data_IF_439369211445
#
_entry.id   IF_439369211445
#
_cell.length_a   1.000
_cell.length_b   1.000
_cell.length_c   1.000
_cell.angle_alpha   90.00
_cell.angle_beta   90.00
_cell.angle_gamma   90.00
#
_symmetry.space_group_name_H-M   'P 1'
#
loop_
_entity.id
_entity.type
_entity.pdbx_description
1 polymer ?
#
# COMPACT_ATOMS: atom_id res chain seq x y z
N UNK A 1 -7.94 20.84 14.39
CA UNK A 1 -6.85 20.73 14.47
C UNK A 1 -6.82 18.44 14.83
N UNK A 2 -6.60 18.38 13.68
CA UNK A 2 -6.80 16.78 13.75
C UNK A 2 -4.85 16.27 13.46
N UNK A 3 -4.35 15.55 14.51
CA UNK A 3 -3.42 14.82 14.84
C UNK A 3 -3.68 13.71 14.06
N UNK A 4 -3.71 14.14 12.89
CA UNK A 4 -3.36 12.64 11.87
C UNK A 4 -2.46 11.64 12.97
N UNK A 5 -3.16 10.05 13.28
CA UNK A 5 -2.59 9.09 13.90
C UNK A 5 -0.87 8.92 13.52
N UNK A 6 -0.35 9.03 14.36
CA UNK A 6 1.46 9.21 14.15
C UNK A 6 1.72 7.42 14.42
N UNK A 7 1.61 6.48 13.85
CA UNK A 7 2.39 5.22 14.53
C UNK A 7 4.12 5.55 14.55
N UNK A 8 3.97 4.62 15.71
CA UNK A 8 5.19 4.51 16.29
C UNK A 8 5.62 2.86 16.55
N UNK A 9 6.83 2.54 16.53
CA UNK A 9 7.14 1.28 16.49
C UNK A 9 6.84 0.42 17.71
N UNK A 10 6.54 1.10 19.01
CA UNK A 10 6.01 0.71 20.28
C UNK A 10 4.43 0.15 20.02
N UNK A 11 3.70 0.73 19.35
CA UNK A 11 2.23 0.73 19.21
C UNK A 11 1.99 -0.63 18.65
N UNK A 12 2.84 -1.43 17.60
CA UNK A 12 2.93 -2.80 17.75
C UNK A 12 2.75 -3.65 18.38
N UNK A 13 3.34 -3.69 19.82
CA UNK A 13 4.12 -4.70 20.68
C UNK A 13 2.44 -5.55 21.34
N UNK A 14 1.20 -4.46 21.42
CA UNK A 14 0.40 -4.95 22.23
C UNK A 14 -1.12 -5.41 21.75
N UNK A 15 -1.00 -4.87 20.63
CA UNK A 15 -2.17 -4.99 19.65
C UNK A 15 -1.35 -5.47 18.30
N UNK A 16 -2.62 -6.44 17.52
CA UNK A 16 -2.34 -6.59 16.22
C UNK A 16 -3.18 -5.37 15.38
N UNK A 17 -2.54 -5.16 14.19
CA UNK A 17 -2.59 -3.87 13.52
C UNK A 17 -2.81 -5.04 11.93
N UNK A 18 -4.15 -4.23 11.38
CA UNK A 18 -3.56 -4.67 9.84
C UNK A 18 -4.01 -3.12 9.09
N UNK A 19 -2.84 -3.28 8.39
CA UNK A 19 -3.24 -1.99 7.02
C UNK A 19 -3.44 -2.33 6.35
N UNK A 20 -4.72 -2.12 5.64
CA UNK A 20 -5.78 -1.82 4.67
C UNK A 20 -5.79 -1.34 3.57
N UNK A 21 -5.36 -1.31 2.36
CA UNK A 21 -4.78 -1.27 1.04
C UNK A 21 -5.88 -0.83 0.13
N UNK A 22 -6.55 -0.29 -0.55
CA UNK A 22 -7.36 -0.74 -1.51
C UNK A 22 -7.37 -0.22 -3.01
N UNK A 23 -6.67 0.84 -3.15
CA UNK A 23 -6.78 1.87 -3.71
C UNK A 23 -6.15 0.75 -5.41
N UNK A 24 -5.75 0.32 -5.49
CA UNK A 24 -5.41 -0.91 -6.78
C UNK A 24 -7.27 -1.78 -6.80
N UNK A 25 -7.93 -2.22 -5.90
CA UNK A 25 -8.99 -3.48 -6.47
C UNK A 25 -9.60 -2.92 -7.09
N UNK A 26 -8.95 -1.89 -7.99
CA UNK A 26 -9.87 -1.70 -9.87
C UNK A 26 -8.68 -1.36 -10.54
N UNK A 27 -8.06 -1.97 -11.68
CA UNK A 27 -7.09 -1.32 -12.86
C UNK A 27 -7.52 -1.34 -14.30
N UNK A 28 -7.04 -0.62 -14.48
CA UNK A 28 -7.15 -0.57 -16.01
C UNK A 28 -5.90 -0.13 -16.68
N UNK A 29 -5.32 -1.08 -18.03
CA UNK A 29 -4.45 -0.94 -18.73
C UNK A 29 -3.76 0.46 -19.27
N UNK A 30 -2.78 1.50 -18.33
CA UNK A 30 -2.17 2.37 -19.07
C UNK A 30 -2.01 2.19 -20.06
N UNK A 31 -2.32 3.36 -21.47
CA UNK A 31 -1.86 3.28 -22.74
C UNK A 31 -2.78 3.16 -24.19
N UNK A 32 -3.32 2.08 -23.97
CA UNK A 32 -4.31 1.53 -25.28
C UNK A 32 -5.45 2.13 -24.93
N UNK A 33 -6.18 2.87 -26.07
CA UNK A 33 -7.29 2.98 -26.21
C UNK A 33 -7.84 1.84 -27.15
N UNK A 34 -9.12 1.05 -26.42
CA UNK A 34 -10.08 1.22 -25.38
C UNK A 34 -9.03 0.81 -24.29
N UNK A 35 -9.16 1.12 -23.16
CA UNK A 35 -8.46 0.93 -21.75
C UNK A 35 -9.31 -0.59 -21.33
N UNK A 36 -8.89 -1.77 -21.29
CA UNK A 36 -8.82 -3.24 -20.70
C UNK A 36 -8.97 -3.01 -19.54
N UNK A 37 -9.87 -3.50 -18.93
CA UNK A 37 -9.97 -3.55 -17.14
C UNK A 37 -8.90 -4.81 -17.00
N UNK A 38 -8.11 -4.92 -16.13
CA UNK A 38 -6.87 -5.86 -15.29
C UNK A 38 -7.44 -6.20 -13.94
N UNK A 39 -6.70 -7.25 -13.66
CA UNK A 39 -6.88 -7.88 -12.46
C UNK A 39 -6.38 -6.82 -11.31
N UNK A 40 -7.62 -6.51 -10.30
CA UNK A 40 -6.82 -5.68 -9.25
C UNK A 40 -6.54 -6.46 -8.00
N UNK A 41 -6.30 -5.73 -6.82
CA UNK A 41 -5.83 -6.26 -5.82
C UNK A 41 -6.24 -4.92 -4.30
N UNK A 42 -6.24 -5.61 -3.27
CA UNK A 42 -6.49 -5.68 -1.75
C UNK A 42 -5.15 -5.44 -1.24
N UNK A 43 -4.30 -5.28 -0.61
CA UNK A 43 -3.33 -5.44 0.15
C UNK A 43 -3.53 -5.62 2.00
N UNK A 44 -3.69 -6.34 2.67
CA UNK A 44 -3.52 -6.20 4.10
C UNK A 44 -2.62 -6.88 4.61
N UNK A 45 -1.70 -5.89 5.38
CA UNK A 45 -0.75 -6.01 5.91
C UNK A 45 -0.19 -5.89 7.55
N UNK A 46 0.21 -7.05 8.07
CA UNK A 46 0.58 -7.17 9.28
C UNK A 46 2.09 -6.52 9.64
N UNK A 47 2.36 -5.14 10.46
CA UNK A 47 3.57 -4.71 10.58
C UNK A 47 4.62 -5.93 11.61
N UNK A 48 3.83 -6.58 12.40
CA UNK A 48 4.24 -7.04 13.73
C UNK A 48 4.73 -8.48 13.18
N UNK A 49 3.80 -9.27 12.05
CA UNK A 49 4.70 -10.30 11.62
C UNK A 49 5.47 -9.97 10.59
N UNK A 50 4.60 -9.00 9.48
CA UNK A 50 5.46 -9.05 8.27
C UNK A 50 4.43 -9.85 7.54
N UNK A 51 3.26 -10.18 7.86
CA UNK A 51 2.55 -10.70 6.65
C UNK A 51 1.64 -9.58 6.17
N UNK A 52 2.01 -10.42 4.55
CA UNK A 52 1.03 -9.60 3.47
C UNK A 52 -0.11 -10.67 2.93
N UNK A 53 -1.23 -10.18 3.05
CA UNK A 53 -2.22 -10.22 2.03
C UNK A 53 -2.77 -10.07 0.98
N UNK A 54 -2.49 -10.43 -0.21
CA UNK A 54 -2.84 -10.01 -1.30
C UNK A 54 -4.41 -10.87 -2.19
N UNK A 55 -5.33 -10.08 -1.59
CA UNK A 55 -6.59 -10.23 -2.49
C UNK A 55 -6.51 -10.01 -3.97
N UNK A 56 -6.35 -11.06 -5.12
CA UNK A 56 -6.51 -10.62 -5.90
C UNK A 56 -7.81 -10.29 -6.55
N UNK A 57 -8.89 -8.97 -7.06
CA UNK A 57 -9.95 -8.94 -7.14
C UNK A 57 -10.18 -9.14 -8.97
N UNK A 58 -10.33 -10.37 -9.16
CA UNK A 58 -10.56 -10.78 -10.69
C UNK A 58 -11.30 -9.79 -11.63
N UNK A 59 -11.29 -9.84 -12.69
CA UNK A 59 -11.98 -8.67 -13.76
C UNK A 59 -13.62 -9.35 -13.93
N UNK A 60 -13.62 -10.43 -13.60
CA UNK A 60 -15.09 -11.42 -13.71
C UNK A 60 -15.61 -10.84 -12.42
N UNK A 61 -15.20 -10.25 -11.27
CA UNK A 61 -15.81 -10.05 -10.28
C UNK A 61 -16.80 -8.80 -10.55
N UNK A 62 -16.48 -7.87 -11.69
CA UNK A 62 -16.96 -6.68 -12.11
C UNK A 62 -17.71 -6.86 -13.25
N UNK A 63 -19.00 -6.02 -13.35
CA UNK A 63 -19.79 -6.69 -14.32
C UNK A 63 -19.29 -6.34 -16.01
N UNK A 64 -19.02 -7.16 -16.56
CA UNK A 64 -18.46 -6.86 -18.37
C UNK A 64 -17.29 -6.54 -18.50
N UNK A 65 -16.01 -6.29 -17.28
CA UNK A 65 -14.95 -5.31 -17.31
C UNK A 65 -15.27 -4.09 -17.03
N UNK A 66 -16.22 -3.30 -16.42
CA UNK A 66 -16.61 -1.79 -16.40
C UNK A 66 -16.05 -1.72 -15.04
N UNK A 67 -15.71 -0.39 -15.24
CA UNK A 67 -15.08 -0.03 -14.19
C UNK A 67 -16.32 0.00 -13.13
N UNK A 68 -16.18 -0.52 -11.60
CA UNK A 68 -17.51 0.18 -10.99
C UNK A 68 -17.33 1.11 -10.43
N UNK A 69 -18.43 1.47 -9.79
CA UNK A 69 -18.97 3.14 -9.42
C UNK A 69 -17.72 2.78 -7.91
N UNK A 70 -17.17 4.14 -7.20
CA UNK A 70 -16.11 3.96 -6.44
C UNK A 70 -16.62 3.39 -5.27
N UNK A 71 -18.04 3.43 -4.85
CA UNK A 71 -18.60 3.07 -3.29
C UNK A 71 -18.83 1.29 -3.71
N UNK A 72 -18.92 1.16 -4.87
CA UNK A 72 -19.11 -0.48 -5.01
C UNK A 72 -18.09 -1.09 -4.64
N UNK A 73 -16.84 -0.76 -5.19
CA UNK A 73 -15.03 -1.14 -5.20
C UNK A 73 -14.73 -0.66 -3.83
N UNK A 74 -15.03 0.12 -2.57
CA UNK A 74 -15.15 0.04 -1.49
C UNK A 74 -15.57 -1.32 -0.45
N UNK A 75 -16.91 -0.88 -0.89
CA UNK A 75 -17.67 -2.25 -0.24
C UNK A 75 -16.97 -4.00 -0.83
N UNK A 76 -16.72 -4.41 -2.11
CA UNK A 76 -16.02 -5.31 -2.00
C UNK A 76 -14.80 -5.74 -1.66
N UNK A 77 -14.21 -4.26 -1.18
CA UNK A 77 -13.00 -4.67 -0.92
C UNK A 77 -13.07 -5.08 1.16
N UNK A 78 -13.76 -4.29 1.51
CA UNK A 78 -14.64 -4.21 2.84
C UNK A 78 -15.07 -5.65 3.23
N UNK A 79 -15.80 -6.14 2.02
CA UNK A 79 -16.18 -8.03 2.46
C UNK A 79 -15.11 -8.93 2.11
N UNK A 80 -13.94 -8.31 1.22
CA UNK A 80 -12.87 -9.27 1.76
C UNK A 80 -11.92 -9.14 2.52
N UNK A 81 -11.58 -7.95 2.87
CA UNK A 81 -11.28 -7.96 4.38
C UNK A 81 -11.64 -8.65 5.68
N UNK A 82 -13.29 -8.56 5.75
CA UNK A 82 -13.80 -9.08 6.91
C UNK A 82 -13.81 -10.75 6.56
N UNK A 83 -13.98 -11.08 5.26
CA UNK A 83 -13.12 -12.61 5.23
C UNK A 83 -12.38 -12.97 5.74
N UNK A 84 -11.59 -12.40 5.49
CA UNK A 84 -9.72 -12.64 5.80
C UNK A 84 -9.64 -12.41 7.13
N UNK A 85 -10.28 -11.35 7.95
CA UNK A 85 -10.27 -11.56 9.61
C UNK A 85 -11.23 -12.60 9.71
N UNK A 86 -12.32 -12.88 9.34
CA UNK A 86 -13.29 -13.99 9.62
C UNK A 86 -12.63 -15.13 10.22
N UNK A 87 -11.51 -15.49 8.92
CA UNK A 87 -11.00 -16.69 9.18
C UNK A 87 -9.48 -17.10 9.72
N UNK A 88 -9.14 -16.09 10.24
CA UNK A 88 -8.11 -16.56 11.30
C UNK A 88 -8.67 -17.03 12.81
N UNK A 89 -7.39 -17.46 13.22
CA UNK A 89 -8.13 -17.96 14.67
C UNK A 89 -8.61 -17.36 15.78
N UNK A 90 -9.03 -17.92 16.54
CA UNK A 90 -10.07 -17.25 17.48
C UNK A 90 -9.32 -15.70 18.00
N UNK A 91 -8.25 -16.42 18.85
CA UNK A 91 -7.40 -16.01 19.87
C UNK A 91 -6.65 -14.39 19.03
N UNK A 92 -6.45 -14.82 17.44
CA UNK A 92 -5.53 -13.43 16.50
C UNK A 92 -6.87 -12.61 16.22
N UNK A 93 -8.28 -13.16 16.11
CA UNK A 93 -9.69 -12.67 16.03
C UNK A 93 -10.05 -11.44 16.92
N UNK A 94 -8.96 -11.24 18.35
CA UNK A 94 -9.46 -10.65 19.52
C UNK A 94 -8.33 -9.50 19.42
N UNK A 95 -8.84 -8.26 19.34
CA UNK A 95 -8.55 -7.08 19.79
C UNK A 95 -7.26 -6.16 18.26
N UNK A 96 -7.99 -6.76 17.30
CA UNK A 96 -7.04 -6.36 16.15
C UNK A 96 -7.83 -4.54 16.28
N UNK A 97 -6.86 -3.76 15.19
CA UNK A 97 -7.46 -2.83 14.56
C UNK A 97 -7.04 -2.55 13.33
N UNK A 98 -7.92 -2.84 12.79
CA UNK A 98 -7.72 -2.15 10.88
C UNK A 98 -7.15 -0.77 10.29
N UNK A 99 -6.69 -0.10 10.21
CA UNK A 99 -6.50 0.93 9.60
C UNK A 99 -6.19 0.69 8.02
N UNK A 100 -7.20 1.72 8.07
CA UNK A 100 -7.78 2.02 6.15
C UNK A 100 -8.25 3.26 6.17
N UNK A 101 -8.26 3.16 4.45
CA UNK A 101 -8.94 4.55 3.86
C UNK A 101 -10.06 5.49 4.71
N UNK A 102 -10.28 6.89 4.81
CA UNK A 102 -11.24 7.67 5.53
C UNK A 102 -12.83 6.64 4.98
N UNK A 103 -13.09 6.62 3.55
CA UNK A 103 -13.78 5.98 2.61
C UNK A 103 -14.20 4.90 3.05
N UNK A 104 -13.92 3.50 3.76
CA UNK A 104 -13.24 2.37 3.95
C UNK A 104 -13.77 1.67 5.82
N UNK A 105 -14.00 3.04 6.34
CA UNK A 105 -14.58 3.20 7.66
C UNK A 105 -15.61 2.19 7.82
N UNK A 106 -17.02 3.12 7.17
CA UNK A 106 -18.11 2.87 7.22
C UNK A 106 -18.98 1.39 6.53
N UNK A 107 -18.21 0.77 5.29
CA UNK A 107 -17.93 -0.27 4.79
C UNK A 107 -17.72 -1.11 5.44
N UNK A 108 -16.37 -1.27 6.17
CA UNK A 108 -15.75 -2.00 7.17
C UNK A 108 -16.78 -2.35 8.59
N UNK A 109 -16.50 -1.09 9.12
CA UNK A 109 -17.55 -1.09 10.32
C UNK A 109 -19.02 -2.35 9.99
N UNK A 110 -19.86 -1.74 8.72
CA UNK A 110 -20.47 -3.20 9.09
C UNK A 110 -20.65 -4.00 8.35
N UNK A 111 -19.47 -4.05 8.26
CA UNK A 111 -18.93 -5.55 7.99
C UNK A 111 -18.64 -6.45 8.75
N UNK A 112 -17.48 -6.04 9.51
CA UNK A 112 -17.12 -5.93 11.14
C UNK A 112 -18.08 -6.26 12.54
N UNK A 113 -19.54 -5.42 12.72
CA UNK A 113 -20.07 -5.84 14.18
C UNK A 113 -20.15 -6.87 14.50
N UNK A 114 -20.74 -7.72 13.96
CA UNK A 114 -20.75 -9.29 14.21
C UNK A 114 -19.12 -9.46 14.94
N UNK A 115 -17.65 -9.03 14.72
CA UNK A 115 -16.15 -9.09 14.83
C UNK A 115 -16.21 -8.51 16.43
N UNK A 116 -16.49 -9.30 17.37
CA UNK A 116 -16.20 -8.66 18.70
C UNK A 116 -14.27 -8.15 18.89
N UNK A 117 -14.23 -7.15 19.06
CA UNK A 117 -13.09 -6.58 19.44
C UNK A 117 -11.90 -5.92 18.28
N UNK A 118 -12.57 -6.22 17.33
CA UNK A 118 -12.36 -5.44 16.03
C UNK A 118 -12.36 -4.01 16.01
N UNK A 119 -11.27 -3.16 16.60
CA UNK A 119 -11.64 -1.92 16.43
C UNK A 119 -11.35 -1.18 14.77
N UNK A 120 -11.75 -0.26 13.73
CA UNK A 120 -11.50 0.14 12.71
C UNK A 120 -11.22 1.51 12.62
N UNK A 121 -9.56 2.32 12.23
CA UNK A 121 -9.62 3.70 12.08
C UNK A 121 -9.27 3.59 10.91
N UNK A 122 -8.90 5.26 10.31
CA UNK A 122 -8.49 6.25 9.05
C UNK A 122 -7.18 6.20 10.05
N UNK A 123 -6.74 6.42 8.79
CA UNK A 123 -4.79 6.30 8.80
C UNK A 123 -4.22 7.58 7.26
N UNK A 124 -3.83 8.44 7.33
CA UNK A 124 -3.27 9.74 6.82
C UNK A 124 -1.62 9.74 7.13
N UNK A 125 -0.77 9.21 6.58
CA UNK A 125 -0.71 8.40 5.55
C UNK A 125 -0.91 6.93 5.80
N UNK A 126 -1.65 6.40 4.65
CA UNK A 126 -1.37 4.62 4.45
C UNK A 126 -0.39 4.41 4.45
N UNK A 127 0.31 3.32 4.45
CA UNK A 127 1.34 2.30 4.18
C UNK A 127 1.46 2.42 2.23
N UNK A 128 2.38 2.89 1.50
CA UNK A 128 2.31 2.67 0.50
C UNK A 128 2.89 1.27 -0.46
N UNK A 129 1.85 0.56 0.22
CA UNK A 129 1.60 -0.95 -0.29
C UNK A 129 1.15 -0.92 -2.24
N UNK A 130 0.36 -0.05 -2.81
CA UNK A 130 0.45 -0.13 -4.14
C UNK A 130 1.96 -0.34 -4.58
N UNK A 131 3.51 0.50 -4.03
CA UNK A 131 4.48 0.64 -4.81
C UNK A 131 4.68 -1.18 -4.76
N UNK A 132 4.09 -1.79 -4.55
CA UNK A 132 4.86 -3.51 -4.49
C UNK A 132 4.57 -3.65 -5.92
N UNK A 133 3.19 -3.32 -6.74
CA UNK A 133 3.04 -3.35 -7.79
C UNK A 133 4.27 -2.98 -8.88
N UNK A 134 4.63 -2.03 -8.29
CA UNK A 134 6.32 -1.64 -9.54
C UNK A 134 7.57 -2.81 -9.27
N UNK A 135 7.32 -3.87 -8.70
CA UNK A 135 8.08 -4.89 -9.04
C UNK A 135 7.46 -5.40 -9.50
N UNK A 136 8.44 -6.05 -11.05
CA UNK A 136 7.41 -7.17 -11.48
C UNK A 136 6.88 -8.17 -11.26
N UNK A 137 7.74 -8.76 -10.36
CA UNK A 137 7.17 -10.08 -9.49
C UNK A 137 5.75 -10.14 -9.03
N UNK A 138 5.36 -8.68 -8.40
CA UNK A 138 3.89 -8.52 -7.85
C UNK A 138 2.95 -8.07 -9.03
N UNK A 139 3.68 -7.56 -9.97
CA UNK A 139 2.59 -7.26 -10.92
C UNK A 139 2.20 -8.42 -11.61
N UNK A 140 3.28 -9.67 -12.27
CA UNK A 140 2.67 -10.56 -12.90
C UNK A 140 2.01 -11.41 -12.09
N UNK A 141 2.20 -11.67 -10.93
CA UNK A 141 1.21 -12.43 -9.98
C UNK A 141 -0.06 -11.65 -9.75
N UNK A 142 -0.66 -10.68 -9.55
CA UNK A 142 -1.75 -9.92 -9.61
C UNK A 142 -2.71 -10.11 -10.87
N UNK A 143 -1.83 -9.97 -11.95
CA UNK A 143 -2.32 -10.35 -13.53
C UNK A 143 -2.59 -11.60 -13.89
N UNK A 144 -1.90 -12.64 -13.20
CA UNK A 144 -1.62 -13.75 -14.10
C UNK A 144 -3.27 -14.76 -13.05
N UNK A 145 -2.91 -14.43 -11.29
CA UNK A 145 -3.63 -15.09 -10.61
C UNK A 145 -5.19 -15.06 -10.37
N UNK A 146 -5.60 -16.40 -10.39
CA UNK A 146 -7.09 -16.62 -10.29
C UNK A 146 -7.46 -16.12 -8.32
N UNK A 147 -6.54 -16.81 -7.87
CA UNK A 147 -6.98 -17.33 -6.42
C UNK A 147 -6.34 -16.22 -5.69
N UNK A 148 -6.63 -15.63 -4.26
CA UNK A 148 -5.75 -15.22 -2.85
C UNK A 148 -4.69 -15.93 -2.62
N UNK A 149 -3.65 -15.02 -2.21
CA UNK A 149 -2.77 -15.60 -1.35
C UNK A 149 -1.86 -14.84 -0.49
N UNK A 150 -1.52 -15.53 0.22
CA UNK A 150 -0.58 -14.97 1.34
C UNK A 150 0.55 -15.41 1.25
N UNK A 151 1.64 -13.81 1.49
CA UNK A 151 3.01 -13.95 1.05
C UNK A 151 3.58 -14.01 2.48
N UNK A 152 4.70 -14.73 3.14
CA UNK A 152 5.12 -15.15 4.41
C UNK A 152 6.16 -13.83 4.64
N UNK A 153 6.72 -13.81 5.76
CA UNK A 153 7.65 -12.62 6.15
C UNK A 153 8.88 -12.59 6.23
N UNK A 154 9.52 -11.90 5.51
CA UNK A 154 11.16 -11.89 5.31
C UNK A 154 12.07 -10.60 5.96
N UNK A 155 10.96 -9.90 6.08
CA UNK A 155 11.31 -8.62 6.58
C UNK A 155 10.89 -7.58 7.23
N UNK A 156 11.56 -6.40 8.21
CA UNK A 156 11.16 -5.94 9.38
C UNK A 156 10.06 -4.85 8.76
N UNK A 157 9.32 -3.89 9.67
CA UNK A 157 8.11 -2.81 9.11
C UNK A 157 8.94 -1.84 9.03
N UNK A 158 10.22 -1.57 9.45
CA UNK A 158 10.93 -0.35 9.24
C UNK A 158 11.53 0.07 7.94
N UNK A 159 12.41 -1.19 7.35
CA UNK A 159 12.88 -1.78 6.26
C UNK A 159 12.21 -1.83 4.86
N UNK A 160 10.31 -2.47 5.68
CA UNK A 160 9.50 -2.75 4.36
C UNK A 160 9.29 -1.30 4.09
N UNK A 161 9.18 -0.38 4.72
CA UNK A 161 8.34 0.81 4.91
C UNK A 161 9.29 2.21 3.76
N UNK A 162 10.29 1.60 4.26
CA UNK A 162 11.68 2.34 3.42
C UNK A 162 11.46 1.87 1.94
N UNK A 163 11.66 0.91 1.92
CA UNK A 163 11.59 0.36 0.37
C UNK A 163 10.05 0.46 -0.32
N UNK A 164 9.16 0.61 0.23
CA UNK A 164 7.59 1.02 0.05
C UNK A 164 8.16 2.27 -0.27
N UNK A 165 8.69 3.65 0.84
CA UNK A 165 8.74 4.60 0.19
C UNK A 165 9.74 4.98 -1.05
N UNK A 166 10.71 4.30 -0.89
CA UNK A 166 11.61 4.71 -2.23
C UNK A 166 10.67 3.64 -3.57
N UNK A 167 10.41 2.93 -3.48
CA UNK A 167 9.55 2.83 -4.53
C UNK A 167 8.54 3.50 -4.59
N UNK A 168 7.73 4.31 -4.38
CA UNK A 168 6.95 5.38 -4.43
C UNK A 168 7.32 6.58 -5.02
N UNK A 169 8.53 7.11 -4.64
CA UNK A 169 8.99 8.04 -4.82
C UNK A 169 9.81 7.60 -6.68
N UNK A 170 10.22 6.62 -6.54
CA UNK A 170 11.14 6.72 -7.80
C UNK A 170 10.97 4.85 -8.61
N UNK A 171 10.62 5.14 -9.28
CA UNK A 171 10.29 3.35 -10.00
C UNK A 171 11.03 3.18 -10.55
N UNK A 172 12.40 3.78 -10.86
CA UNK A 172 13.79 2.92 -11.16
C UNK A 172 13.88 1.84 -10.28
N UNK A 173 14.12 2.34 -8.57
CA UNK A 173 14.74 1.12 -8.05
C UNK A 173 13.80 -0.44 -7.54
N UNK A 174 12.87 -0.38 -8.14
CA UNK A 174 12.51 -1.51 -8.57
C UNK A 174 13.49 -2.36 -8.97
N UNK A 175 14.24 -1.73 -9.80
CA UNK A 175 15.41 -2.82 -10.88
C UNK A 175 16.42 -3.77 -9.55
N UNK A 176 16.64 -3.15 -8.67
CA UNK A 176 17.08 -3.34 -7.36
C UNK A 176 16.87 -4.96 -6.82
N UNK A 177 15.23 -5.27 -6.63
CA UNK A 177 14.67 -5.79 -5.92
C UNK A 177 14.62 -7.08 -7.12
N UNK A 178 15.42 -7.28 -8.57
CA UNK A 178 14.79 -8.22 -9.89
C UNK A 178 15.52 -9.78 -9.21
N UNK A 179 15.47 -10.37 -8.41
CA UNK A 179 16.17 -11.67 -7.47
C UNK A 179 15.33 -11.89 -6.56
N UNK A 180 13.74 -12.11 -6.50
CA UNK A 180 13.45 -12.85 -5.03
C UNK A 180 14.17 -14.32 -5.50
N UNK A 181 14.31 -15.37 -4.19
CA UNK A 181 14.44 -16.97 -3.98
C UNK A 181 12.61 -17.27 -4.09
N UNK A 182 13.18 -18.51 -4.33
CA UNK A 182 11.95 -19.41 -4.74
C UNK A 182 10.96 -19.03 -3.62
N UNK A 183 11.59 -18.70 -2.27
CA UNK A 183 10.17 -18.26 -1.30
C UNK A 183 10.45 -17.13 -0.57
N UNK A 184 11.46 -16.49 -0.93
CA UNK A 184 11.21 -14.76 -0.46
C UNK A 184 10.76 -13.24 -1.26
N UNK A 185 10.56 -12.60 -1.54
CA UNK A 185 9.92 -11.14 -1.82
C UNK A 185 11.34 -11.08 -2.14
N UNK A 186 12.12 -11.00 -1.19
CA UNK A 186 13.39 -9.83 -0.78
C UNK A 186 15.01 -10.77 -1.58
N UNK A 187 15.86 -9.97 -1.99
CA UNK A 187 17.04 -10.25 -2.64
C UNK A 187 17.35 -10.75 -1.03
N UNK A 188 18.52 -11.80 -1.00
CA UNK A 188 19.34 -12.69 0.08
C UNK A 188 20.29 -11.53 0.52
N UNK A 189 20.13 -10.52 1.19
CA UNK A 189 21.47 -9.63 1.26
C UNK A 189 21.54 -10.03 2.36
N UNK A 190 23.32 -9.82 2.83
CA UNK A 190 24.08 -9.42 4.39
C UNK A 190 23.72 -8.28 5.07
N UNK A 191 24.14 -8.36 6.53
CA UNK A 191 23.84 -7.21 7.00
C UNK A 191 24.10 -6.06 6.53
N UNK A 192 25.54 -5.65 6.53
CA UNK A 192 26.64 -4.65 5.68
C UNK A 192 25.48 -4.40 4.20
N UNK A 193 25.42 -5.16 3.41
CA UNK A 193 24.81 -5.30 2.22
C UNK A 193 23.25 -4.68 2.44
N UNK A 194 22.63 -4.70 3.38
CA UNK A 194 20.94 -3.80 3.88
C UNK A 194 21.28 -3.04 4.02
N UNK A 195 22.18 -2.31 4.90
CA UNK A 195 22.66 -1.16 5.38
C UNK A 195 23.20 -0.56 4.75
N UNK A 196 23.91 -0.69 2.99
CA UNK A 196 24.44 -0.27 1.83
C UNK A 196 22.92 0.37 1.54
N UNK A 197 22.06 -0.67 1.16
CA UNK A 197 21.25 -0.47 0.71
C UNK A 197 20.17 0.68 0.89
N UNK A 198 20.11 0.54 2.88
CA UNK A 198 19.13 1.64 3.30
C UNK A 198 19.48 2.87 3.26
N UNK A 199 20.78 3.28 3.21
CA UNK A 199 21.56 4.26 2.98
C UNK A 199 21.45 5.06 1.61
N UNK A 200 21.39 3.82 0.46
CA UNK A 200 20.95 4.08 -0.83
C UNK A 200 19.41 4.58 -0.95
N UNK A 201 19.18 4.09 -0.56
CA UNK A 201 17.09 4.34 -0.55
C UNK A 201 16.67 5.41 0.25
N UNK A 202 17.55 5.94 1.23
CA UNK A 202 17.21 7.21 1.96
C UNK A 202 17.71 8.52 1.11
N UNK A 203 18.79 8.23 0.26
CA UNK A 203 19.54 9.39 -0.04
C UNK A 203 19.03 9.79 -1.30
N UNK A 204 18.42 8.31 -2.04
CA UNK A 204 17.41 8.75 -3.37
C UNK A 204 16.21 9.52 -2.96
N UNK A 205 15.61 9.15 -1.88
CA UNK A 205 14.16 9.95 -1.40
C UNK A 205 14.60 10.97 -1.06
N UNK A 206 15.22 11.78 -0.27
CA UNK A 206 15.88 12.90 -0.05
C UNK A 206 15.83 13.75 -1.03
N UNK A 207 16.80 13.28 -1.98
CA UNK A 207 17.00 13.71 -3.62
C UNK A 207 15.58 14.47 -4.00
N UNK A 208 14.55 13.15 -4.45
CA UNK A 208 13.38 13.20 -4.94
C UNK A 208 12.46 14.29 -4.41
N UNK A 209 12.64 14.76 -2.88
CA UNK A 209 11.77 15.54 -2.06
C UNK A 209 12.54 17.17 -2.53
N UNK A 210 13.82 16.69 -1.77
CA UNK A 210 14.08 18.67 -2.46
C UNK A 210 14.40 18.43 -4.36
N UNK A 211 14.16 17.44 -5.11
CA UNK A 211 13.72 17.96 -6.42
C UNK A 211 12.45 19.07 -7.05
N UNK A 212 11.14 17.72 -6.18
CA UNK A 212 10.16 18.33 -6.04
C UNK A 212 9.61 19.47 -5.53
N UNK A 213 10.39 19.84 -4.21
CA UNK A 213 10.36 21.38 -3.91
C UNK A 213 11.25 22.47 -4.45
N UNK A 214 12.53 22.19 -5.50
CA UNK A 214 12.80 23.02 -6.48
C UNK A 214 11.76 23.26 -7.54
N UNK A 215 11.29 22.41 -8.05
CA UNK A 215 10.07 22.73 -9.44
C UNK A 215 9.24 23.45 -8.42
N UNK A 216 8.84 23.40 -7.48
CA UNK A 216 7.16 24.11 -6.82
C UNK A 216 7.88 25.35 -6.66
N UNK A 217 8.77 25.89 -6.32
CA UNK A 217 9.85 27.55 -5.79
C UNK A 217 9.66 28.30 -7.31
N UNK A 218 10.20 27.47 -8.69
CA UNK A 218 10.19 27.82 -10.13
C UNK A 218 9.04 28.48 -10.70
N UNK A 219 7.70 28.12 -10.04
CA UNK A 219 6.15 28.37 -10.54
C UNK A 219 5.95 30.25 -10.38
N UNK A 220 6.39 30.25 -9.16
CA UNK A 220 5.84 31.73 -8.24
C UNK A 220 6.62 32.68 -7.84
N UNK A 221 7.68 33.18 -9.15
CA UNK A 221 8.42 34.28 -9.40
C UNK A 221 8.55 34.73 -10.44
N UNK A 222 7.48 35.19 -11.01
CA UNK A 222 7.12 36.00 -12.25
C UNK A 222 5.90 36.60 -12.60
N UNK A 223 5.92 37.56 -11.16
CA UNK A 223 4.70 38.59 -11.02
C UNK A 223 5.03 39.72 -10.33
N UNK A 224 6.52 40.02 -10.01
CA UNK A 224 7.08 41.44 -9.42
C UNK A 224 7.03 42.75 -10.29
N UNK A 225 5.52 43.65 -10.35
CA UNK A 225 5.68 44.47 -11.04
C UNK A 225 6.80 45.78 -11.04
N UNK A 226 7.00 46.07 -11.64
CA UNK A 226 8.32 46.92 -11.84
C UNK A 226 7.79 48.55 -11.18
N UNK A 227 8.54 48.97 -10.74
CA UNK A 227 8.27 50.68 -10.15
C UNK A 227 8.53 51.14 -11.12
N UNK A 228 6.93 51.82 -11.57
CA UNK A 228 7.31 53.34 -12.21
C UNK A 228 7.78 54.38 -11.35
N UNK A 229 9.06 55.10 -12.03
CA UNK A 229 9.48 56.35 -11.33
C UNK A 229 9.46 57.47 -11.72
N UNK A 230 8.87 58.43 -11.99
CA UNK A 230 8.61 59.84 -12.83
C UNK A 230 8.83 59.68 -13.93
#
# INVERSE_FOLDING_TARGET
MDQGFQLHSSDFTHHIFWFVNDTNIHRATVGNLPRRAVNGVVFVFNPRTGQLFMRVSHTSEWAAGQRPPGRLAKTRAAEEVAHLVRSMPLPERKKQIVMASEEMLEPLEARLHDVLKVAVKASKPLLPLPALLKIPFFDNFVRKSKEPHCVSPGTAFSRLYLILQALDANNKMAYMFKKPNQNHIWPSLTGDQWLALEFVLRGRMLFTLKSQHTTTNTSRSDDIVAPHLA
#
